data_IF_603470652805
#
_entry.id   IF_603470652805
#
_cell.length_a   1.000
_cell.length_b   1.000
_cell.length_c   1.000
_cell.angle_alpha   90.00
_cell.angle_beta   90.00
_cell.angle_gamma   90.00
#
_symmetry.space_group_name_H-M   'P 1'
#
loop_
_entity.id
_entity.type
_entity.pdbx_description
1 polymer ?
#
# COMPACT_ATOMS: atom_id res chain seq x y z
N UNK A 1 22.91 -36.97 46.08
CA UNK A 1 21.50 -37.50 45.12
C UNK A 1 21.10 -36.80 44.42
N UNK A 2 20.75 -36.68 43.11
CA UNK A 2 20.23 -36.12 42.25
C UNK A 2 18.56 -37.06 41.56
N UNK A 3 17.84 -36.18 41.95
CA UNK A 3 16.31 -36.73 41.20
C UNK A 3 16.31 -35.96 39.74
N UNK A 4 15.92 -36.60 38.92
CA UNK A 4 15.30 -36.22 37.11
C UNK A 4 14.23 -36.41 37.00
N UNK A 5 13.35 -35.88 36.56
CA UNK A 5 11.87 -36.24 36.21
C UNK A 5 11.90 -36.18 34.76
N UNK A 6 11.71 -36.96 33.90
CA UNK A 6 11.46 -36.68 32.05
C UNK A 6 9.63 -35.93 32.19
N UNK A 7 9.68 -35.19 31.11
CA UNK A 7 8.46 -35.06 30.31
C UNK A 7 8.27 -35.03 28.98
N UNK A 8 7.17 -35.55 28.38
CA UNK A 8 7.15 -36.43 27.05
C UNK A 8 6.18 -34.80 26.02
N UNK A 9 6.93 -34.20 25.31
CA UNK A 9 5.67 -32.75 25.35
C UNK A 9 5.77 -33.44 23.22
N UNK A 10 5.30 -34.22 22.78
CA UNK A 10 5.00 -34.82 21.31
C UNK A 10 3.90 -33.40 20.24
N UNK A 11 2.20 -32.88 21.93
CA UNK A 11 1.44 -32.20 20.97
C UNK A 11 2.74 -30.96 20.69
N UNK A 12 3.72 -30.62 21.96
CA UNK A 12 4.68 -29.09 21.23
C UNK A 12 5.31 -29.24 19.98
N UNK A 13 5.80 -30.20 19.82
CA UNK A 13 7.20 -30.95 19.17
C UNK A 13 6.17 -30.70 17.85
N UNK A 14 5.10 -31.14 17.56
CA UNK A 14 4.28 -31.06 15.89
C UNK A 14 3.61 -29.84 15.62
N UNK A 15 3.17 -29.13 17.22
CA UNK A 15 2.84 -27.70 17.08
C UNK A 15 3.73 -26.61 16.27
N UNK A 16 4.99 -26.33 17.15
CA UNK A 16 6.21 -25.83 16.45
C UNK A 16 6.70 -26.01 15.38
N UNK A 17 6.87 -27.19 14.62
CA UNK A 17 6.89 -27.64 13.16
C UNK A 17 5.48 -27.14 12.37
N UNK A 18 4.31 -27.07 12.85
CA UNK A 18 3.25 -26.39 12.28
C UNK A 18 3.84 -24.46 11.94
N UNK A 19 4.34 -24.09 13.18
CA UNK A 19 4.36 -23.00 13.04
C UNK A 19 5.83 -22.53 12.08
N UNK A 20 6.45 -23.09 12.27
CA UNK A 20 7.75 -23.51 11.82
C UNK A 20 7.86 -23.43 10.00
N UNK A 21 6.53 -24.34 9.42
CA UNK A 21 6.23 -24.52 8.20
C UNK A 21 5.07 -23.19 7.64
N UNK A 22 4.85 -22.46 8.33
CA UNK A 22 4.11 -21.46 7.77
C UNK A 22 5.18 -20.03 8.02
N UNK A 23 6.53 -19.99 8.58
CA UNK A 23 7.51 -19.33 8.36
C UNK A 23 8.22 -19.63 7.28
N UNK A 24 8.35 -20.81 6.72
CA UNK A 24 8.64 -21.20 5.74
C UNK A 24 8.36 -21.45 4.49
N UNK A 25 7.09 -21.14 4.50
CA UNK A 25 6.28 -20.77 3.04
C UNK A 25 5.19 -19.71 3.40
N UNK A 26 5.77 -18.88 3.76
CA UNK A 26 4.73 -17.63 3.74
C UNK A 26 3.48 -16.98 2.50
N UNK A 27 3.90 -17.36 1.29
CA UNK A 27 3.10 -17.32 0.75
C UNK A 27 1.83 -17.06 0.41
N UNK A 28 0.97 -17.82 1.32
CA UNK A 28 -0.70 -17.58 1.49
C UNK A 28 -1.15 -16.49 1.81
N UNK A 29 -0.33 -16.24 3.21
CA UNK A 29 -0.38 -15.29 4.48
C UNK A 29 0.07 -14.28 3.42
N UNK A 30 1.25 -13.92 2.83
CA UNK A 30 1.51 -13.14 1.78
C UNK A 30 0.44 -12.55 0.91
N UNK A 31 -0.23 -13.33 0.37
CA UNK A 31 -1.39 -13.24 -0.45
C UNK A 31 -2.40 -12.37 -0.12
N UNK A 32 -2.73 -12.94 1.27
CA UNK A 32 -3.90 -12.22 1.81
C UNK A 32 -3.80 -11.25 2.40
N UNK A 33 -2.66 -10.82 2.82
CA UNK A 33 -2.02 -9.48 3.04
C UNK A 33 -2.42 -8.70 1.99
N UNK A 34 -1.64 -9.21 0.91
CA UNK A 34 -1.51 -8.49 -0.30
C UNK A 34 -2.80 -7.89 -0.63
N UNK A 35 -4.07 -8.80 -0.73
CA UNK A 35 -4.91 -8.66 -0.98
C UNK A 35 -5.68 -7.23 -0.19
N UNK A 36 -5.42 -7.30 1.23
CA UNK A 36 -6.02 -6.58 2.12
C UNK A 36 -5.27 -4.82 1.71
N UNK A 37 -3.64 -4.92 1.91
CA UNK A 37 -2.93 -3.75 1.43
C UNK A 37 -3.60 -3.08 0.09
N UNK A 38 -3.94 -3.96 -0.77
CA UNK A 38 -4.69 -3.11 -1.87
C UNK A 38 -5.84 -2.48 -1.74
N UNK A 39 -7.01 -3.09 -0.95
CA UNK A 39 -8.16 -2.68 -0.42
C UNK A 39 -7.75 -1.66 0.45
N UNK A 40 -7.31 -1.65 1.06
CA UNK A 40 -6.73 -0.24 1.66
C UNK A 40 -6.05 0.88 1.01
N UNK A 41 -5.41 0.86 0.26
CA UNK A 41 -4.89 1.52 -0.83
C UNK A 41 -5.82 2.27 -1.69
N UNK A 42 -6.89 1.28 -2.18
CA UNK A 42 -7.79 1.93 -3.29
C UNK A 42 -9.20 2.49 -2.16
N UNK A 43 -8.87 2.26 -0.76
CA UNK A 43 -10.33 3.34 -0.08
C UNK A 43 -9.44 4.63 0.55
N UNK A 44 -8.09 4.77 0.52
CA UNK A 44 -7.61 5.94 0.48
C UNK A 44 -7.93 6.46 -1.08
N UNK A 45 -8.30 6.49 -1.88
CA UNK A 45 -8.34 7.33 -3.26
C UNK A 45 -9.78 7.55 -2.88
N UNK A 46 -10.90 6.99 -2.69
CA UNK A 46 -11.96 6.86 -2.41
C UNK A 46 -12.34 8.20 -0.95
N UNK A 47 -11.29 8.34 0.25
CA UNK A 47 -11.68 8.66 0.85
C UNK A 47 -10.85 10.60 0.91
N UNK A 48 -9.89 10.27 -0.14
CA UNK A 48 -8.99 11.18 -0.80
C UNK A 48 -7.79 11.98 0.58
N UNK A 49 -7.20 10.61 1.60
CA UNK A 49 -6.29 10.41 2.69
C UNK A 49 -5.10 9.94 2.22
N UNK A 50 -4.23 10.27 3.34
CA UNK A 50 -2.92 9.49 3.13
C UNK A 50 -3.06 8.51 4.69
N UNK A 51 -1.83 7.47 4.23
CA UNK A 51 -1.77 6.34 5.77
C UNK A 51 -2.48 6.56 6.74
N UNK A 52 -1.89 8.06 7.10
CA UNK A 52 -2.09 8.43 8.47
C UNK A 52 -3.71 9.33 8.54
N UNK A 53 -4.34 8.65 7.38
CA UNK A 53 -5.86 9.83 7.80
C UNK A 53 -6.28 11.59 7.33
N UNK A 54 -4.79 11.39 7.08
CA UNK A 54 -4.63 13.47 6.80
C UNK A 54 -5.64 13.23 5.17
N UNK A 55 -6.59 14.37 4.83
CA UNK A 55 -6.57 14.45 3.43
C UNK A 55 -5.40 15.20 2.89
N UNK A 56 -5.73 14.48 1.71
CA UNK A 56 -4.82 15.02 0.66
C UNK A 56 -5.11 17.22 0.48
N UNK A 57 -6.21 17.13 0.66
CA UNK A 57 -6.59 18.80 0.40
C UNK A 57 -6.02 19.79 1.34
N UNK A 58 -5.78 19.05 2.48
CA UNK A 58 -4.92 20.14 3.74
C UNK A 58 -3.53 20.25 3.64
N UNK A 59 -3.02 19.35 2.78
CA UNK A 59 -1.50 20.28 2.59
C UNK A 59 -1.11 20.03 1.20
N UNK A 60 -1.87 18.78 0.89
CA UNK A 60 -1.27 19.30 -0.99
C UNK A 60 -2.31 19.39 -1.92
N UNK A 61 -3.23 20.47 -1.54
CA UNK A 61 -4.38 20.89 -2.26
C UNK A 61 -3.76 21.29 -4.07
N UNK A 62 -5.04 20.68 -4.90
CA UNK A 62 -4.97 20.84 -6.42
C UNK A 62 -4.72 23.20 -6.52
N UNK A 63 -3.95 23.02 -7.71
CA UNK A 63 -4.12 24.17 -8.10
C UNK A 63 -5.41 24.96 -8.35
N UNK A 64 -5.59 26.07 -8.14
CA UNK A 64 -7.06 26.68 -8.10
C UNK A 64 -7.48 26.88 -9.47
N UNK A 65 -7.03 27.32 -10.44
CA UNK A 65 -7.00 27.10 -11.58
C UNK A 65 -7.25 25.75 -12.27
N UNK A 66 -6.37 25.17 -12.23
CA UNK A 66 -7.05 23.83 -12.59
C UNK A 66 -8.12 23.01 -11.66
N UNK A 67 -8.37 22.93 -10.79
CA UNK A 67 -9.66 22.37 -10.21
C UNK A 67 -10.40 23.25 -10.74
N UNK A 68 -10.50 24.49 -11.09
CA UNK A 68 -11.84 25.21 -11.86
C UNK A 68 -12.33 24.77 -13.08
N UNK A 69 -11.02 24.91 -14.10
CA UNK A 69 -11.53 24.89 -15.18
C UNK A 69 -10.80 23.03 -16.16
N UNK A 70 -9.86 22.34 -15.36
CA UNK A 70 -9.23 21.61 -16.34
C UNK A 70 -9.33 20.00 -15.57
N UNK A 71 -9.82 20.44 -13.91
CA UNK A 71 -9.86 18.49 -13.41
C UNK A 71 -11.14 18.10 -13.87
N UNK A 72 -10.90 16.54 -14.29
CA UNK A 72 -11.60 15.92 -14.72
C UNK A 72 -11.47 15.10 -13.51
N UNK A 73 -12.80 13.99 -13.14
CA UNK A 73 -13.16 13.12 -12.33
C UNK A 73 -13.35 13.81 -10.24
N UNK A 74 -13.99 13.34 -9.67
CA UNK A 74 -14.37 13.54 -8.34
C UNK A 74 -12.93 14.12 -7.84
N UNK A 75 -12.25 14.52 -6.67
CA UNK A 75 -11.66 14.34 -5.70
C UNK A 75 -10.01 14.62 -6.19
N UNK A 76 -9.06 14.56 -5.46
CA UNK A 76 -7.75 14.30 -5.73
C UNK A 76 -6.93 13.04 -6.36
N UNK A 77 -6.12 12.78 -7.01
CA UNK A 77 -5.37 11.73 -7.91
C UNK A 77 -6.60 10.96 -8.57
N UNK A 78 -8.28 11.31 -8.38
CA UNK A 78 -8.72 10.65 -8.97
C UNK A 78 -9.67 11.51 -10.26
N UNK A 79 -9.06 10.58 -11.81
CA UNK A 79 -9.07 11.62 -12.94
C UNK A 79 -10.45 10.54 -13.66
N UNK A 80 -9.57 8.92 -13.90
CA UNK A 80 -10.66 8.27 -14.61
C UNK A 80 -10.62 7.11 -13.70
N UNK A 81 -9.81 7.04 -12.50
CA UNK A 81 -9.91 5.87 -11.13
C UNK A 81 -8.71 5.07 -11.59
N UNK A 82 -8.01 4.95 -13.01
CA UNK A 82 -6.72 4.37 -13.25
C UNK A 82 -5.91 3.73 -12.64
N UNK A 83 -5.42 5.02 -11.53
CA UNK A 83 -4.49 5.30 -10.70
C UNK A 83 -4.72 3.81 -9.79
N UNK A 84 -5.74 4.63 -8.66
CA UNK A 84 -6.49 3.52 -7.83
C UNK A 84 -6.86 2.15 -8.17
N UNK A 85 -7.09 1.79 -9.52
CA UNK A 85 -7.11 0.28 -9.98
C UNK A 85 -5.95 -0.48 -10.44
N UNK A 86 -4.73 0.41 -10.93
CA UNK A 86 -3.64 -0.13 -11.21
C UNK A 86 -3.08 -0.45 -9.53
N UNK A 87 -3.33 -0.61 -8.29
CA UNK A 87 -2.89 -1.26 -7.53
C UNK A 87 -2.75 -2.02 -7.49
N UNK A 88 -1.97 -2.87 -7.21
CA UNK A 88 -1.20 -4.43 -6.95
C UNK A 88 -0.13 -5.12 -6.29
N UNK A 89 0.23 -6.28 -5.44
CA UNK A 89 0.48 -6.91 -5.06
C UNK A 89 0.77 -7.57 -5.82
N UNK A 90 2.22 -7.86 -5.44
CA UNK A 90 3.12 -9.11 -5.92
C UNK A 90 3.72 -9.70 -4.70
N UNK A 91 3.41 -11.11 -4.53
CA UNK A 91 4.43 -12.40 -3.38
C UNK A 91 5.76 -12.37 -4.28
N UNK A 92 6.71 -12.06 -3.46
CA UNK A 92 7.97 -12.53 -4.25
C UNK A 92 8.34 -13.07 -2.43
N UNK A 93 8.20 -13.97 -2.07
CA UNK A 93 8.45 -14.86 -1.09
C UNK A 93 10.40 -14.90 -0.83
N UNK A 94 10.46 -14.43 0.39
CA UNK A 94 9.83 -13.73 1.73
C UNK A 94 9.38 -12.29 1.86
N UNK A 95 8.85 -11.61 0.59
CA UNK A 95 8.82 -10.39 0.26
C UNK A 95 7.19 -10.26 -0.52
N UNK A 96 6.96 -9.39 0.06
CA UNK A 96 5.45 -8.58 -0.80
C UNK A 96 5.78 -7.09 -0.92
N UNK A 97 5.14 -6.53 -2.47
CA UNK A 97 5.32 -5.72 -3.28
C UNK A 97 3.48 -5.09 -2.72
N UNK A 98 3.76 -3.76 -2.45
CA UNK A 98 2.19 -3.42 -2.89
C UNK A 98 2.73 -1.87 -4.01
N UNK A 99 2.12 -1.50 -4.93
CA UNK A 99 2.38 -0.72 -5.78
C UNK A 99 1.67 -0.39 -6.76
N UNK A 100 2.10 0.79 -8.11
CA UNK A 100 1.29 0.71 -9.12
C UNK A 100 2.34 0.66 -10.31
N UNK A 101 2.13 0.06 -11.45
CA UNK A 101 3.52 0.10 -12.41
C UNK A 101 3.17 1.71 -13.60
N UNK A 102 2.31 2.26 -12.76
CA UNK A 102 1.58 3.73 -13.94
C UNK A 102 3.13 5.01 -14.10
N UNK A 103 3.51 5.39 -14.73
CA UNK A 103 4.72 6.53 -14.69
C UNK A 103 4.27 7.68 -13.88
N UNK A 104 3.22 7.83 -14.01
CA UNK A 104 3.05 8.87 -12.91
C UNK A 104 2.82 8.64 -11.21
N UNK A 105 2.35 7.01 -11.11
CA UNK A 105 2.25 7.16 -9.74
C UNK A 105 3.71 7.38 -8.57
N UNK A 106 4.42 6.91 -9.34
CA UNK A 106 5.95 7.88 -8.14
C UNK A 106 5.96 9.03 -7.60
N UNK A 107 5.50 9.95 -8.73
CA UNK A 107 5.49 11.21 -8.47
C UNK A 107 4.16 12.25 -7.64
N UNK A 108 3.16 11.35 -7.57
CA UNK A 108 2.34 11.47 -6.69
C UNK A 108 2.20 10.92 -5.63
N UNK A 109 3.28 9.21 -5.33
CA UNK A 109 3.69 9.06 -4.13
C UNK A 109 4.43 10.04 -2.90
N UNK A 110 5.57 10.72 -3.78
CA UNK A 110 6.66 11.26 -3.38
C UNK A 110 6.79 12.64 -3.46
N UNK A 111 5.97 13.25 -4.16
CA UNK A 111 6.08 14.47 -4.63
C UNK A 111 7.57 14.51 -5.26
N UNK A 112 7.32 16.07 -5.95
CA UNK A 112 9.24 15.89 -6.97
C UNK A 112 8.84 17.24 -7.41
N UNK A 113 9.86 17.77 -8.27
CA UNK A 113 10.24 18.74 -9.27
C UNK A 113 10.22 18.44 -10.32
N UNK A 114 9.23 19.03 -11.40
CA UNK A 114 9.58 18.10 -12.92
C UNK A 114 10.10 19.44 -13.93
N UNK A 115 11.21 18.96 -14.36
CA UNK A 115 11.86 19.73 -15.05
C UNK A 115 12.06 19.48 -16.43
N UNK A 116 12.32 20.67 -17.26
CA UNK A 116 12.54 20.01 -18.98
C UNK A 116 13.76 19.03 -18.96
N UNK A 117 13.65 18.08 -19.58
CA UNK A 117 14.33 17.35 -20.34
C UNK A 117 15.60 17.90 -21.30
N UNK A 118 14.73 18.29 -22.48
CA UNK A 118 15.59 18.92 -23.79
C UNK A 118 15.31 19.85 -23.99
N UNK A 119 14.50 20.59 -23.07
CA UNK A 119 13.95 21.64 -23.36
C UNK A 119 14.82 23.43 -22.55
N UNK A 120 14.51 24.54 -22.88
CA UNK A 120 14.97 25.72 -21.77
C UNK A 120 13.47 25.32 -20.81
N UNK A 121 12.44 25.61 -21.24
CA UNK A 121 11.63 25.96 -20.67
C UNK A 121 10.04 24.60 -20.49
N UNK A 122 9.55 24.27 -19.43
CA UNK A 122 8.42 23.39 -19.67
C UNK A 122 6.88 23.78 -19.69
N UNK A 123 6.32 24.11 -20.94
CA UNK A 123 5.57 24.35 -21.65
C UNK A 123 4.65 23.49 -21.55
N UNK A 124 3.31 23.95 -21.44
CA UNK A 124 1.88 23.38 -20.81
C UNK A 124 0.95 24.61 -20.80
N UNK A 125 -0.84 23.67 -21.51
CA UNK A 125 -1.75 24.76 -21.26
C UNK A 125 -2.68 24.40 -19.85
N UNK A 126 -2.78 25.66 -19.40
CA UNK A 126 -4.14 25.92 -18.06
C UNK A 126 -4.66 26.82 -18.23
N UNK A 127 -6.20 26.74 -18.22
CA UNK A 127 -6.85 27.39 -17.96
C UNK A 127 -6.90 28.48 -19.25
N UNK A 128 -6.34 27.96 -20.46
CA UNK A 128 -6.96 28.25 -21.76
C UNK A 128 -5.81 29.73 -22.28
N UNK A 129 -4.33 29.60 -20.92
CA UNK A 129 -3.02 30.45 -21.07
C UNK A 129 -1.91 29.10 -21.24
N UNK A 130 -1.03 29.29 -22.28
CA UNK A 130 0.28 28.75 -23.14
C UNK A 130 1.10 28.88 -21.52
N UNK A 131 1.62 28.21 -20.58
CA UNK A 131 2.43 28.64 -19.31
C UNK A 131 3.89 28.28 -19.92
N UNK A 132 4.97 29.10 -19.59
CA UNK A 132 6.54 28.28 -19.89
C UNK A 132 6.95 28.57 -19.13
N UNK A 133 7.41 27.77 -18.21
CA UNK A 133 8.12 28.00 -16.39
C UNK A 133 9.69 27.06 -16.39
N UNK A 134 10.41 27.21 -15.60
CA UNK A 134 11.45 26.38 -15.17
C UNK A 134 11.41 25.12 -14.77
N UNK A 135 10.06 25.05 -13.97
CA UNK A 135 10.22 23.23 -13.35
C UNK A 135 8.93 23.92 -12.74
N UNK A 136 8.20 22.79 -12.38
CA UNK A 136 6.77 22.42 -11.53
C UNK A 136 6.76 21.52 -10.34
N UNK A 137 6.78 22.16 -9.19
CA UNK A 137 6.82 21.62 -8.22
C UNK A 137 5.38 20.74 -7.86
N UNK A 138 5.45 19.39 -8.12
CA UNK A 138 4.34 18.30 -7.18
C UNK A 138 4.36 17.79 -6.23
N UNK A 139 3.49 18.27 -5.45
CA UNK A 139 3.37 18.18 -3.78
C UNK A 139 3.03 16.60 -3.45
N UNK A 140 4.07 15.78 -2.83
CA UNK A 140 3.69 14.76 -2.60
C UNK A 140 1.92 14.51 -1.96
N UNK A 141 1.69 13.44 -2.79
CA UNK A 141 -0.08 12.72 -2.23
C UNK A 141 0.21 10.84 -1.82
N UNK A 142 0.49 11.10 -0.35
CA UNK A 142 1.45 9.53 -0.32
C UNK A 142 -0.40 8.67 -0.14
N UNK A 143 -0.41 7.52 -0.94
CA UNK A 143 -0.99 6.65 -1.13
C UNK A 143 -0.58 4.83 -0.57
N UNK A 144 0.75 5.10 -0.81
CA UNK A 144 1.07 3.65 -0.14
C UNK A 144 1.55 4.45 1.30
N UNK A 145 2.07 2.69 2.00
CA UNK A 145 2.44 2.99 3.15
C UNK A 145 1.38 1.82 4.00
N UNK A 146 1.83 1.50 5.42
CA UNK A 146 1.47 0.86 6.42
C UNK A 146 0.32 1.97 7.02
N UNK A 147 -0.91 1.94 7.08
CA UNK A 147 -1.93 2.51 8.15
C UNK A 147 -1.77 1.81 9.59
N UNK A 148 -2.32 2.36 10.86
CA UNK A 148 -2.60 1.31 11.83
C UNK A 148 -3.77 0.67 11.51
N UNK A 149 -4.87 0.90 11.01
CA UNK A 149 -5.69 -0.19 10.54
C UNK A 149 -5.03 -1.36 8.98
N UNK A 150 -4.07 -1.19 8.64
CA UNK A 150 -3.33 -1.89 8.13
C UNK A 150 -2.85 -2.96 8.99
N UNK A 151 -1.66 -2.14 9.45
CA UNK A 151 -1.50 -3.26 11.02
C UNK A 151 -1.97 -3.96 11.72
N UNK A 152 -3.48 -3.59 12.18
CA UNK A 152 -4.60 -4.47 12.57
C UNK A 152 -4.69 -5.18 11.48
N UNK A 153 -5.32 -5.31 10.49
CA UNK A 153 -5.37 -6.23 9.56
C UNK A 153 -4.60 -6.93 9.26
N UNK A 154 -3.38 -7.12 9.19
CA UNK A 154 -2.35 -8.04 9.04
C UNK A 154 -1.86 -8.35 10.35
N UNK A 155 -1.88 -8.19 11.83
CA UNK A 155 -1.82 -8.87 12.87
C UNK A 155 -3.10 -9.68 12.49
N UNK A 156 -4.60 -9.70 12.73
CA UNK A 156 -5.69 -10.36 12.42
C UNK A 156 -5.42 -11.67 11.64
N UNK A 157 -4.66 -11.39 10.54
CA UNK A 157 -4.47 -12.53 8.90
C UNK A 157 -3.19 -13.24 10.11
N UNK A 158 -2.43 -13.15 10.58
CA UNK A 158 -1.09 -13.57 11.27
C UNK A 158 -1.95 -14.27 12.86
N UNK A 159 -2.83 -13.72 13.22
CA UNK A 159 -3.63 -14.55 14.17
C UNK A 159 -4.29 -15.84 13.87
N UNK A 160 -5.19 -15.39 12.58
CA UNK A 160 -5.65 -16.49 11.89
C UNK A 160 -4.89 -17.49 11.11
N UNK A 161 -3.77 -17.31 11.08
CA UNK A 161 -2.88 -18.41 10.26
C UNK A 161 -2.53 -19.30 11.40
N UNK A 162 -2.14 -18.66 12.62
CA UNK A 162 -1.59 -19.22 13.98
C UNK A 162 -2.58 -20.25 14.49
N UNK A 163 -3.61 -19.60 14.56
CA UNK A 163 -4.89 -20.20 15.48
C UNK A 163 -5.10 -21.63 14.64
N UNK A 164 -4.90 -21.32 13.31
CA UNK A 164 -5.26 -23.01 12.36
C UNK A 164 -3.86 -24.01 12.66
N UNK A 165 -2.70 -23.51 12.95
CA UNK A 165 -1.81 -24.12 13.23
C UNK A 165 -1.68 -25.00 14.47
N UNK A 166 -2.07 -24.07 15.49
CA UNK A 166 -2.43 -24.18 16.77
C UNK A 166 -4.13 -25.68 16.94
N UNK A 167 -4.89 -25.31 15.97
CA UNK A 167 -5.79 -26.20 16.72
C UNK A 167 -5.63 -27.34 15.03
N UNK A 168 -4.58 -27.68 14.98
CA UNK A 168 -3.90 -29.06 14.12
C UNK A 168 -5.12 -29.83 13.40
N UNK A 169 -5.30 -29.52 12.27
CA UNK A 169 -6.22 -29.82 11.03
C UNK A 169 -7.32 -31.40 11.74
N UNK A 170 -8.64 -30.56 12.27
CA UNK A 170 -9.96 -30.93 12.03
C UNK A 170 -10.27 -31.52 11.02
N UNK A 171 -9.66 -31.96 10.31
CA UNK A 171 -10.45 -32.77 8.73
C UNK A 171 -11.61 -33.11 9.41
N UNK A 172 -12.45 -32.37 7.82
CA UNK A 172 -13.19 -33.03 7.68
C UNK A 172 -13.36 -32.61 5.60
#
# INVERSE_FOLDING_TARGET
MSVAVSMEWDGLHGTLERIAAIGLKPEKLLAAIGVGLEGSVQQRFDDGRDPDGVSWASYAPLNPLYAAVEKKGPGILVESGMLRASIESIVASPELLVGSRLPYAGIHQHGGVIQPKNGRHLSFMMGGHLWHVDSVLIEARPYLGLSDEDVLMIMEELEAVFARALGGDGGV
#
